data_IF_286459863547
#
_entry.id   IF_286459863547
#
_cell.length_a   1.000
_cell.length_b   1.000
_cell.length_c   1.000
_cell.angle_alpha   90.00
_cell.angle_beta   90.00
_cell.angle_gamma   90.00
#
_symmetry.space_group_name_H-M   'P 1'
#
loop_
_entity.id
_entity.type
_entity.pdbx_description
1 polymer ?
#
# COMPACT_ATOMS: atom_id res chain seq x y z
N UNK A 1 -29.78 -3.94 19.79
CA UNK A 1 -28.74 -4.53 19.07
C UNK A 1 -28.97 -4.78 17.49
N UNK A 2 -28.39 -3.78 16.61
CA UNK A 2 -28.40 -4.56 14.99
C UNK A 2 -27.58 -5.32 14.62
N UNK A 3 -28.24 -6.51 14.21
CA UNK A 3 -27.28 -7.76 14.05
C UNK A 3 -26.60 -7.97 13.01
N UNK A 4 -25.49 -7.68 13.29
CA UNK A 4 -24.32 -7.73 12.25
C UNK A 4 -24.08 -9.06 11.51
N UNK A 5 -23.70 -9.29 10.06
CA UNK A 5 -23.29 -10.87 9.63
C UNK A 5 -22.19 -10.21 8.98
N UNK A 6 -20.89 -11.32 8.82
CA UNK A 6 -19.80 -11.06 8.23
C UNK A 6 -19.94 -12.31 7.05
N UNK A 7 -19.56 -12.17 5.78
CA UNK A 7 -19.81 -13.03 4.91
C UNK A 7 -18.38 -12.89 3.88
N UNK A 8 -17.64 -13.99 3.73
CA UNK A 8 -16.37 -14.14 2.84
C UNK A 8 -17.21 -14.99 1.77
N UNK A 9 -17.29 -14.54 0.43
CA UNK A 9 -17.40 -15.23 -0.66
C UNK A 9 -15.78 -15.80 -1.26
N UNK A 10 -15.23 -17.15 -1.55
CA UNK A 10 -14.22 -17.77 -1.71
C UNK A 10 -14.46 -19.07 -3.05
N UNK A 11 -13.80 -18.79 -4.06
CA UNK A 11 -14.08 -19.82 -4.96
C UNK A 11 -12.92 -19.93 -6.21
N UNK A 12 -12.63 -20.91 -6.86
CA UNK A 12 -11.91 -20.63 -8.15
C UNK A 12 -11.71 -19.30 -9.15
N UNK A 13 -11.04 -19.66 -9.71
CA UNK A 13 -11.20 -18.70 -10.80
C UNK A 13 -11.95 -18.88 -11.62
N UNK A 14 -12.87 -17.70 -12.10
CA UNK A 14 -13.77 -17.48 -12.90
C UNK A 14 -15.30 -18.27 -12.59
N UNK A 15 -15.63 -18.92 -11.26
CA UNK A 15 -16.34 -19.27 -10.61
C UNK A 15 -17.66 -18.13 -10.21
N UNK A 16 -17.23 -17.13 -10.65
CA UNK A 16 -18.92 -16.39 -10.35
C UNK A 16 -18.73 -15.78 -9.30
N UNK A 17 -17.69 -15.66 -8.53
CA UNK A 17 -17.78 -14.57 -6.59
C UNK A 17 -18.54 -13.37 -7.12
N UNK A 18 -17.93 -12.82 -7.94
CA UNK A 18 -18.36 -11.40 -8.45
C UNK A 18 -19.43 -11.53 -8.72
N UNK A 19 -20.20 -12.21 -9.75
CA UNK A 19 -21.73 -12.47 -10.02
C UNK A 19 -22.62 -12.73 -8.89
N UNK A 20 -21.94 -13.51 -8.09
CA UNK A 20 -22.89 -13.95 -6.52
C UNK A 20 -22.83 -12.40 -5.84
N UNK A 21 -21.94 -12.13 -5.50
CA UNK A 21 -21.77 -10.65 -4.72
C UNK A 21 -23.00 -9.59 -5.67
N UNK A 22 -22.79 -9.45 -6.84
CA UNK A 22 -23.68 -8.34 -7.18
C UNK A 22 -25.06 -9.08 -7.44
N UNK A 23 -25.35 -9.86 -7.49
CA UNK A 23 -26.84 -10.65 -7.30
C UNK A 23 -27.37 -10.34 -5.86
N UNK A 24 -26.25 -11.19 -5.02
CA UNK A 24 -26.73 -10.24 -3.70
C UNK A 24 -27.23 -8.54 -3.23
N UNK A 25 -26.03 -7.64 -3.45
CA UNK A 25 -26.77 -6.71 -3.59
C UNK A 25 -27.81 -6.53 -4.53
N UNK A 26 -28.20 -6.70 -5.29
CA UNK A 26 -29.15 -6.39 -6.21
C UNK A 26 -30.51 -7.02 -5.76
N UNK A 27 -31.13 -8.33 -5.19
CA UNK A 27 -31.74 -8.84 -4.43
C UNK A 27 -31.91 -8.18 -3.01
N UNK A 28 -30.62 -7.34 -2.50
CA UNK A 28 -30.98 -6.40 -1.24
C UNK A 28 -31.68 -5.34 -1.70
N UNK A 29 -31.87 -4.70 -2.82
CA UNK A 29 -32.32 -3.45 -2.83
C UNK A 29 -30.79 -2.39 -2.77
N UNK A 30 -30.06 -2.45 -2.60
CA UNK A 30 -28.70 -1.76 -2.29
C UNK A 30 -28.02 -1.51 -3.52
N UNK A 31 -28.43 -1.78 -5.02
CA UNK A 31 -28.34 -1.39 -6.29
C UNK A 31 -29.87 -1.48 -7.13
N UNK A 32 -29.86 -0.95 -8.37
CA UNK A 32 -30.95 -1.03 -8.81
C UNK A 32 -31.05 -2.12 -10.00
N UNK A 33 -29.60 -2.29 -10.27
CA UNK A 33 -29.55 -2.86 -11.58
C UNK A 33 -28.36 -4.02 -11.26
N UNK A 34 -28.30 -5.24 -11.78
CA UNK A 34 -27.43 -6.25 -11.96
C UNK A 34 -26.07 -5.69 -12.80
N UNK A 35 -25.10 -5.58 -12.02
CA UNK A 35 -24.00 -5.62 -12.88
C UNK A 35 -23.15 -7.06 -13.58
N UNK A 36 -22.72 -7.22 -14.42
CA UNK A 36 -21.92 -7.90 -15.29
C UNK A 36 -20.50 -7.86 -15.00
N UNK A 37 -19.69 -8.45 -14.75
CA UNK A 37 -18.00 -8.18 -15.00
C UNK A 37 -17.44 -8.21 -16.76
N UNK A 38 -18.36 -8.71 -17.41
CA UNK A 38 -17.90 -9.20 -19.03
C UNK A 38 -18.20 -7.78 -18.97
N UNK A 39 -18.89 -6.84 -18.77
CA UNK A 39 -19.65 -5.34 -19.33
C UNK A 39 -18.86 -4.56 -18.72
N UNK A 40 -18.25 -4.99 -17.61
CA UNK A 40 -17.45 -3.73 -17.09
C UNK A 40 -18.63 -2.85 -15.93
N UNK A 41 -19.50 -3.23 -15.48
CA UNK A 41 -20.44 -2.35 -15.10
C UNK A 41 -20.83 -2.59 -13.70
N UNK A 42 -19.90 -3.89 -12.99
CA UNK A 42 -20.24 -3.80 -11.55
C UNK A 42 -20.05 -2.66 -11.14
N UNK A 43 -20.83 -2.43 -9.63
CA UNK A 43 -20.67 -1.53 -8.33
C UNK A 43 -19.30 -1.51 -7.84
N UNK A 44 -18.73 -3.12 -8.03
CA UNK A 44 -17.76 -3.58 -7.31
C UNK A 44 -16.05 -2.92 -7.96
N UNK A 45 -16.66 -2.61 -9.23
CA UNK A 45 -15.04 -2.62 -10.43
C UNK A 45 -14.71 -1.17 -10.22
N UNK A 46 -14.37 -0.91 -9.12
CA UNK A 46 -14.15 0.89 -9.05
C UNK A 46 -12.89 1.28 -9.97
N UNK A 47 -12.07 0.19 -10.42
CA UNK A 47 -10.62 0.51 -10.68
C UNK A 47 -10.85 0.68 -12.80
N UNK A 48 -10.59 1.47 -13.58
CA UNK A 48 -10.62 0.97 -14.84
C UNK A 48 -9.44 -0.49 -15.55
N UNK A 49 -8.96 -0.84 -14.22
CA UNK A 49 -8.19 -1.72 -15.10
C UNK A 49 -8.69 -3.08 -14.39
N UNK A 50 -10.10 -3.46 -13.64
CA UNK A 50 -10.50 -4.57 -13.35
C UNK A 50 -11.49 -4.63 -14.82
N UNK A 51 -12.06 -3.18 -14.83
CA UNK A 51 -12.99 -3.25 -16.04
C UNK A 51 -12.69 -3.52 -17.68
N UNK A 52 -11.61 -3.32 -17.54
CA UNK A 52 -10.40 -3.92 -18.73
C UNK A 52 -9.88 -5.24 -19.26
N UNK A 53 -9.93 -5.92 -17.73
CA UNK A 53 -9.65 -6.89 -17.65
C UNK A 53 -10.35 -8.02 -17.61
N UNK A 54 -11.77 -8.01 -16.36
CA UNK A 54 -12.78 -8.72 -16.02
C UNK A 54 -12.25 -9.93 -14.96
N UNK A 55 -11.40 -8.99 -13.88
CA UNK A 55 -10.67 -9.53 -12.97
C UNK A 55 -11.01 -8.51 -11.85
N UNK A 56 -11.53 -9.63 -10.43
CA UNK A 56 -11.58 -8.38 -9.42
C UNK A 56 -9.89 -8.64 -8.88
N UNK A 57 -9.40 -7.21 -8.34
CA UNK A 57 -7.86 -7.15 -8.05
C UNK A 57 -7.61 -6.70 -6.77
N UNK A 58 -8.40 -5.90 -6.60
CA UNK A 58 -8.67 -5.85 -4.51
C UNK A 58 -10.09 -6.33 -4.27
N UNK A 59 -9.32 -6.74 -2.76
CA UNK A 59 -10.87 -7.27 -1.86
C UNK A 59 -11.66 -5.93 -1.70
N UNK A 60 -12.67 -5.86 -2.63
CA UNK A 60 -13.95 -5.07 -2.19
C UNK A 60 -14.60 -5.60 -0.98
N UNK A 61 -14.59 -4.74 -0.25
CA UNK A 61 -16.02 -5.02 0.73
C UNK A 61 -17.53 -3.85 0.54
N UNK A 62 -17.96 -4.94 0.19
CA UNK A 62 -19.44 -4.01 0.07
C UNK A 62 -20.41 -4.31 1.34
N UNK A 63 -20.91 -3.37 1.81
CA UNK A 63 -22.00 -3.32 3.20
C UNK A 63 -23.58 -3.22 2.81
N UNK A 64 -24.66 -3.79 3.06
CA UNK A 64 -25.80 -3.24 2.85
C UNK A 64 -26.80 -3.94 4.24
N UNK A 65 -27.85 -3.51 4.19
CA UNK A 65 -28.75 -3.81 5.11
C UNK A 65 -29.99 -4.88 4.69
N UNK A 66 -30.49 -6.20 5.43
CA UNK A 66 -31.14 -6.57 4.89
C UNK A 66 -31.88 -7.35 6.14
N UNK A 67 -33.32 -6.88 6.19
CA UNK A 67 -34.10 -7.13 7.22
C UNK A 67 -33.79 -6.90 8.79
N UNK A 68 -33.34 -5.24 8.30
CA UNK A 68 -32.63 -5.04 10.06
C UNK A 68 -31.60 -5.60 10.24
N UNK A 69 -30.96 -6.08 9.77
CA UNK A 69 -29.55 -7.12 9.87
C UNK A 69 -28.36 -6.33 8.73
N UNK A 70 -27.29 -5.59 9.37
CA UNK A 70 -26.20 -5.25 8.76
C UNK A 70 -25.28 -6.44 8.26
N UNK A 71 -24.98 -6.74 6.47
CA UNK A 71 -24.50 -7.67 6.10
C UNK A 71 -23.01 -6.83 5.76
N UNK A 72 -21.67 -7.57 5.95
CA UNK A 72 -20.96 -6.92 5.04
C UNK A 72 -20.03 -8.03 4.34
N UNK A 73 -19.96 -7.96 3.02
CA UNK A 73 -19.43 -8.69 2.31
C UNK A 73 -18.02 -8.54 1.85
N UNK A 74 -17.11 -9.57 1.81
CA UNK A 74 -15.43 -9.24 1.56
C UNK A 74 -15.85 -10.44 -0.01
N UNK A 75 -15.58 -9.78 -1.02
CA UNK A 75 -15.53 -10.68 -2.35
C UNK A 75 -13.83 -10.96 -2.13
N UNK A 76 -13.59 -12.02 -2.82
CA UNK A 76 -11.85 -12.39 -2.64
C UNK A 76 -11.62 -12.68 -4.15
N UNK A 77 -9.98 -12.27 -4.52
CA UNK A 77 -9.58 -12.59 -5.25
C UNK A 77 -9.95 -14.15 -5.75
N UNK A 78 -10.46 -14.86 -7.27
CA UNK A 78 -10.10 -15.88 -7.17
C UNK A 78 -8.66 -16.57 -7.93
N UNK A 79 -8.15 -15.48 -8.47
CA UNK A 79 -6.74 -15.90 -9.11
C UNK A 79 -5.57 -16.32 -8.21
N UNK A 80 -5.93 -17.78 -8.25
CA UNK A 80 -4.78 -18.51 -7.19
C UNK A 80 -3.30 -18.19 -7.50
N UNK A 81 -3.64 -17.09 -8.99
CA UNK A 81 -1.69 -16.88 -9.14
C UNK A 81 -1.72 -15.77 -8.13
N UNK A 82 -1.72 -15.51 -7.09
CA UNK A 82 -1.49 -14.86 -5.75
C UNK A 82 -0.12 -15.53 -4.94
N UNK A 83 0.79 -16.36 -5.69
CA UNK A 83 2.20 -16.78 -5.44
C UNK A 83 2.90 -15.94 -6.05
N UNK A 84 2.59 -16.05 -7.52
CA UNK A 84 4.27 -14.92 -8.65
C UNK A 84 2.99 -13.97 -9.69
N UNK A 85 2.68 -12.98 -8.84
CA UNK A 85 2.24 -11.46 -10.06
C UNK A 85 2.33 -10.84 -8.64
N UNK A 86 3.93 -9.88 -8.55
CA UNK A 86 3.51 -9.01 -7.74
C UNK A 86 2.10 -7.87 -8.45
N UNK A 87 1.19 -7.49 -7.32
CA UNK A 87 0.38 -6.78 -7.80
C UNK A 87 1.24 -5.10 -7.36
N UNK A 88 2.67 -5.25 -7.83
CA UNK A 88 3.57 -3.59 -7.77
C UNK A 88 3.44 -4.07 -9.29
N UNK A 89 3.12 -3.49 -10.49
CA UNK A 89 3.47 -2.80 -11.37
C UNK A 89 2.92 -1.62 -11.52
N UNK A 90 2.20 -1.38 -10.81
CA UNK A 90 2.34 0.86 -10.33
C UNK A 90 3.98 0.90 -9.73
N UNK A 91 4.65 0.70 -11.25
CA UNK A 91 6.09 1.15 -10.63
C UNK A 91 5.95 2.93 -9.98
N UNK A 92 6.72 3.28 -8.91
CA UNK A 92 6.57 4.54 -8.80
C UNK A 92 6.70 5.53 -10.07
N UNK A 93 5.90 6.50 -10.49
CA UNK A 93 5.99 7.51 -11.10
C UNK A 93 7.86 7.73 -11.39
N UNK A 94 8.45 7.51 -12.37
CA UNK A 94 9.98 8.15 -12.90
C UNK A 94 9.92 9.60 -11.96
N UNK A 95 9.17 10.27 -12.08
CA UNK A 95 8.59 11.33 -10.58
C UNK A 95 8.97 11.58 -8.97
N UNK A 96 8.36 10.60 -8.92
CA UNK A 96 7.95 10.38 -7.04
C UNK A 96 9.28 9.22 -6.72
N UNK A 97 9.84 8.60 -7.79
CA UNK A 97 11.28 8.20 -7.60
C UNK A 97 12.23 9.44 -7.32
N UNK A 98 12.42 9.98 -8.45
CA UNK A 98 13.10 11.06 -8.36
C UNK A 98 13.21 12.32 -7.23
N UNK A 99 11.78 12.42 -6.99
CA UNK A 99 11.34 13.49 -5.84
C UNK A 99 11.48 12.59 -4.59
N UNK A 100 11.70 11.54 -4.23
CA UNK A 100 11.92 10.44 -3.07
C UNK A 100 13.48 10.42 -2.69
N UNK A 101 14.20 10.22 -3.67
CA UNK A 101 15.83 10.54 -4.23
C UNK A 101 16.10 12.12 -3.72
N UNK A 102 15.68 12.41 -4.30
CA UNK A 102 15.75 14.24 -3.90
C UNK A 102 15.62 14.55 -2.51
N UNK A 103 14.34 14.47 -1.99
CA UNK A 103 13.74 14.39 -0.56
C UNK A 103 14.80 13.35 0.25
N UNK A 104 15.42 12.60 0.17
CA UNK A 104 16.52 11.76 0.98
C UNK A 104 17.93 12.26 1.29
N UNK A 105 18.64 12.72 -0.36
CA UNK A 105 19.57 13.22 -0.37
C UNK A 105 19.59 14.88 0.31
N UNK A 106 18.78 15.50 0.39
CA UNK A 106 18.36 16.69 1.27
C UNK A 106 18.68 16.35 2.52
N UNK A 107 17.88 15.10 2.95
CA UNK A 107 18.06 14.61 4.40
C UNK A 107 18.91 14.59 4.67
N UNK A 108 19.79 13.41 3.74
CA UNK A 108 21.33 13.23 4.16
C UNK A 108 22.71 14.67 4.76
N UNK A 109 22.13 15.45 3.66
CA UNK A 109 23.00 16.86 3.89
C UNK A 109 22.82 17.81 5.14
N UNK A 110 21.29 17.54 5.38
CA UNK A 110 21.18 18.13 6.59
C UNK A 110 21.52 17.24 7.95
N UNK A 111 21.97 15.90 7.33
CA UNK A 111 22.23 14.94 8.73
C UNK A 111 23.74 15.40 8.70
N UNK A 112 24.47 15.64 7.98
CA UNK A 112 25.72 15.48 7.95
C UNK A 112 26.28 16.70 8.66
N UNK A 113 25.90 18.33 8.10
CA UNK A 113 25.69 19.52 8.96
C UNK A 113 25.30 19.80 10.31
N UNK A 114 23.98 18.76 10.39
CA UNK A 114 23.64 18.37 11.80
C UNK A 114 24.73 18.10 13.07
N UNK A 115 24.63 17.10 12.28
CA UNK A 115 26.21 16.27 13.66
C UNK A 115 27.15 17.14 13.53
N UNK A 116 27.94 17.53 12.83
CA UNK A 116 29.20 18.58 12.83
C UNK A 116 28.89 19.70 13.55
N UNK A 117 27.19 20.41 13.33
CA UNK A 117 26.78 21.45 14.51
C UNK A 117 27.09 20.94 15.54
N UNK A 118 26.77 19.57 15.81
CA UNK A 118 26.68 19.13 17.38
C UNK A 118 27.84 18.84 17.64
N UNK A 119 28.71 18.42 16.82
CA UNK A 119 30.01 17.92 18.13
C UNK A 119 31.01 19.24 18.43
N UNK A 120 31.01 20.32 16.80
CA UNK A 120 31.46 21.37 17.64
C UNK A 120 31.24 21.97 18.58
N UNK A 121 29.74 22.21 18.86
CA UNK A 121 29.15 22.64 20.14
C UNK A 121 29.74 22.10 21.49
N UNK A 122 29.71 20.44 21.33
CA UNK A 122 29.90 19.67 22.22
C UNK A 122 31.49 20.02 22.33
N UNK A 123 32.24 20.36 21.39
CA UNK A 123 33.84 20.45 21.61
C UNK A 123 33.67 21.78 22.34
N UNK A 124 33.00 22.83 22.22
CA UNK A 124 33.21 24.04 22.85
C UNK A 124 33.09 24.10 23.75
N UNK A 125 32.07 23.34 24.51
CA UNK A 125 31.09 23.25 25.52
C UNK A 125 31.94 22.04 26.55
N UNK A 126 33.42 21.91 26.34
CA UNK A 126 33.80 20.62 26.95
C UNK A 126 32.52 19.57 26.89
N UNK A 127 31.98 19.08 26.27
CA UNK A 127 30.70 18.13 26.66
C UNK A 127 31.48 16.80 26.96
N UNK A 128 30.49 16.08 27.85
CA UNK A 128 31.25 15.16 28.43
C UNK A 128 31.32 13.51 27.26
N UNK A 129 32.07 12.81 27.21
CA UNK A 129 32.33 11.76 26.36
C UNK A 129 30.85 11.14 26.01
N UNK A 130 30.17 11.13 27.13
CA UNK A 130 28.72 10.37 27.05
C UNK A 130 27.88 11.02 25.81
N UNK A 131 27.90 12.03 25.81
CA UNK A 131 26.98 13.48 24.94
C UNK A 131 28.11 13.25 23.83
N UNK A 132 29.12 12.97 23.46
CA UNK A 132 30.04 13.31 22.22
C UNK A 132 29.38 11.75 21.87
N UNK A 133 29.23 10.90 22.56
CA UNK A 133 28.85 9.67 21.56
C UNK A 133 27.29 9.37 21.09
N UNK A 134 26.66 9.96 22.08
CA UNK A 134 25.26 10.57 22.12
C UNK A 134 24.99 11.18 20.40
N UNK A 135 25.42 12.20 20.69
CA UNK A 135 25.31 12.93 19.15
C UNK A 135 25.85 12.40 18.18
N UNK A 136 27.16 11.35 17.68
CA UNK A 136 27.73 10.97 16.80
C UNK A 136 26.83 9.40 16.33
N UNK A 137 26.05 8.94 17.37
CA UNK A 137 25.33 7.77 17.31
C UNK A 137 23.97 8.12 16.43
N UNK A 138 23.62 9.37 17.51
CA UNK A 138 22.29 10.20 16.60
C UNK A 138 22.49 10.19 15.31
N UNK A 139 23.26 11.45 14.84
CA UNK A 139 23.62 11.91 13.74
C UNK A 139 24.25 10.89 12.48
N UNK A 140 25.33 9.69 12.97
CA UNK A 140 25.20 8.58 12.23
C UNK A 140 24.70 7.60 11.83
N UNK A 141 23.45 7.67 12.09
CA UNK A 141 22.04 6.93 12.18
C UNK A 141 21.38 7.26 11.22
N UNK A 142 21.26 8.95 11.65
CA UNK A 142 20.52 9.57 10.41
C UNK A 142 20.91 9.62 8.70
N UNK A 143 22.26 9.89 8.98
CA UNK A 143 22.77 9.68 7.88
C UNK A 143 23.36 8.57 7.24
N UNK A 144 23.50 7.64 7.60
CA UNK A 144 23.08 5.93 7.43
C UNK A 144 21.58 5.69 6.70
N UNK A 145 20.78 6.39 7.34
CA UNK A 145 19.94 5.84 7.33
C UNK A 145 19.26 7.00 5.85
N UNK A 146 19.71 7.70 5.77
CA UNK A 146 19.24 8.94 4.39
C UNK A 146 20.37 8.13 3.30
N UNK A 147 21.44 7.84 3.65
CA UNK A 147 22.10 7.46 2.80
C UNK A 147 21.62 6.03 2.06
N UNK A 148 21.66 4.95 3.06
CA UNK A 148 20.61 3.46 2.52
C UNK A 148 19.60 3.64 1.69
N UNK A 149 18.84 4.69 1.95
CA UNK A 149 17.80 5.39 1.51
C UNK A 149 17.86 6.07 -0.21
N UNK A 150 19.15 6.62 -0.02
CA UNK A 150 18.82 7.14 -1.32
C UNK A 150 19.89 6.18 -2.74
N UNK A 151 20.90 5.34 -1.93
CA UNK A 151 20.96 4.03 -2.75
C UNK A 151 19.74 2.68 -2.92
N UNK A 152 19.18 3.31 -2.20
CA UNK A 152 18.14 2.00 -2.55
C UNK A 152 17.04 2.67 -3.42
N UNK A 153 17.26 3.92 -4.03
CA UNK A 153 16.46 4.46 -4.64
C UNK A 153 17.36 4.16 -6.20
N UNK A 154 19.19 4.31 -5.46
CA UNK A 154 19.66 5.05 -6.99
C UNK A 154 20.15 3.41 -7.87
N UNK A 155 19.34 2.15 -7.13
CA UNK A 155 19.86 1.24 -7.60
C UNK A 155 19.01 0.43 -8.79
N UNK A 156 19.39 0.48 -10.43
CA UNK A 156 18.35 0.50 -11.63
C UNK A 156 18.13 -0.86 -11.70
N UNK A 157 17.96 -1.60 -10.75
CA UNK A 157 17.51 -3.14 -10.91
C UNK A 157 16.24 -3.62 -10.18
N UNK A 158 15.17 -4.01 -10.96
CA UNK A 158 14.06 -4.42 -10.59
C UNK A 158 14.38 -5.80 -9.68
N UNK A 159 15.19 -6.48 -10.46
CA UNK A 159 15.43 -8.09 -9.46
C UNK A 159 15.92 -7.87 -7.60
N UNK A 160 16.65 -6.90 -7.62
CA UNK A 160 17.04 -7.02 -6.09
C UNK A 160 15.74 -6.94 -5.17
N UNK A 161 14.82 -6.43 -5.86
CA UNK A 161 13.66 -5.79 -4.47
C UNK A 161 12.21 -7.08 -4.51
N UNK A 162 13.16 -8.40 -4.57
CA UNK A 162 11.90 -9.96 -4.57
C UNK A 162 12.28 -10.53 -3.65
N UNK A 163 12.89 -9.81 -2.42
CA UNK A 163 13.35 -10.98 -1.13
C UNK A 163 12.26 -10.43 -0.25
#
# INVERSE_FOLDING_TARGET
>A
MKKIINIGIVAHVDAGKTTITENLLYYSGAIKSVGRVDLGNTQTDSMELERKRGITIKSSTISFNWNNVKVNIIDTPGHVSMVRKPLITQGYSLAEEVANSISHGIGLVFGIVGLVLLLVQAADTNASATAIASYSLYGGSMIMLFLASTLYHAIPHQRAKQW
#
